data_IF_495360044556
#
_entry.id   IF_495360044556
#
_cell.length_a   1.000
_cell.length_b   1.000
_cell.length_c   1.000
_cell.angle_alpha   90.00
_cell.angle_beta   90.00
_cell.angle_gamma   90.00
#
_symmetry.space_group_name_H-M   'P 1'
#
loop_
_entity.id
_entity.type
_entity.pdbx_description
1 polymer ?
#
# COMPACT_ATOMS: atom_id res chain seq x y z
N UNK A 1 -47.03 33.28 -21.19
CA UNK A 1 -46.51 31.95 -21.03
C UNK A 1 -44.89 32.42 -20.59
N UNK A 2 -44.38 32.77 -19.38
CA UNK A 2 -43.46 33.11 -18.84
C UNK A 2 -42.95 32.46 -17.65
N UNK A 3 -43.85 31.80 -16.83
CA UNK A 3 -43.06 31.58 -15.83
C UNK A 3 -42.65 30.06 -15.07
N UNK A 4 -42.75 29.26 -16.31
CA UNK A 4 -42.24 27.75 -16.37
C UNK A 4 -41.07 27.92 -15.87
N UNK A 5 -40.14 28.57 -16.69
CA UNK A 5 -38.53 28.22 -16.82
C UNK A 5 -37.87 28.30 -15.49
N UNK A 6 -38.34 29.03 -14.97
CA UNK A 6 -37.75 29.53 -13.80
C UNK A 6 -37.35 28.04 -12.39
N UNK A 7 -38.71 27.72 -12.29
CA UNK A 7 -38.55 26.56 -11.39
C UNK A 7 -37.90 25.50 -11.32
N UNK A 8 -37.28 25.04 -12.63
CA UNK A 8 -37.10 23.87 -13.23
C UNK A 8 -35.33 24.29 -13.16
N UNK A 9 -34.93 25.31 -13.28
CA UNK A 9 -33.40 26.20 -12.71
C UNK A 9 -32.93 25.83 -11.40
N UNK A 10 -34.26 26.48 -10.75
CA UNK A 10 -33.88 26.51 -9.38
C UNK A 10 -33.99 24.93 -8.81
N UNK A 11 -35.34 23.84 -9.46
CA UNK A 11 -35.13 22.29 -8.94
C UNK A 11 -33.60 22.18 -9.02
N UNK A 12 -33.34 22.30 -10.23
CA UNK A 12 -31.93 21.36 -11.03
C UNK A 12 -30.74 21.80 -9.66
N UNK A 13 -30.60 23.14 -9.17
CA UNK A 13 -29.28 24.08 -8.59
C UNK A 13 -29.76 23.23 -7.45
N UNK A 14 -30.98 23.29 -6.34
CA UNK A 14 -31.33 22.41 -5.28
C UNK A 14 -30.90 20.71 -5.31
N UNK A 15 -31.24 20.05 -6.19
CA UNK A 15 -30.89 19.11 -6.17
C UNK A 15 -29.09 18.68 -6.56
N UNK A 16 -28.61 19.43 -7.48
CA UNK A 16 -26.79 19.33 -7.44
C UNK A 16 -26.33 19.90 -6.13
N UNK A 17 -26.74 20.61 -5.00
CA UNK A 17 -26.62 21.09 -3.36
C UNK A 17 -26.87 19.94 -3.25
N UNK A 18 -27.91 18.60 -2.98
CA UNK A 18 -27.80 18.18 -2.35
C UNK A 18 -27.17 16.90 -2.29
N UNK A 19 -26.65 16.94 -3.60
CA UNK A 19 -25.61 15.91 -3.75
C UNK A 19 -23.93 16.52 -2.97
N UNK A 20 -24.15 17.29 -2.92
CA UNK A 20 -22.56 17.92 -2.08
C UNK A 20 -22.83 18.20 -0.85
N UNK A 21 -23.94 17.21 0.07
CA UNK A 21 -23.97 17.03 1.86
C UNK A 21 -22.72 15.75 1.75
N UNK A 22 -22.02 16.52 2.71
CA UNK A 22 -20.78 15.17 3.17
C UNK A 22 -21.57 14.60 3.78
N UNK A 23 -21.45 13.03 3.47
CA UNK A 23 -21.97 11.89 4.19
C UNK A 23 -20.37 12.03 5.42
N UNK A 24 -21.51 11.38 6.92
CA UNK A 24 -20.48 11.32 8.04
C UNK A 24 -19.73 10.13 7.11
N UNK A 25 -18.77 9.73 7.29
CA UNK A 25 -17.82 8.53 7.14
C UNK A 25 -18.45 7.70 8.37
N UNK A 26 -18.31 6.19 7.75
CA UNK A 26 -18.55 4.97 8.57
C UNK A 26 -17.58 4.49 9.01
N UNK A 27 -17.72 3.65 10.35
CA UNK A 27 -16.58 2.68 11.04
C UNK A 27 -16.51 1.80 10.39
N UNK A 28 -15.34 1.53 10.03
CA UNK A 28 -14.97 0.08 8.78
C UNK A 28 -15.78 -1.00 9.58
N UNK A 29 -16.61 -0.95 9.25
CA UNK A 29 -17.15 -2.72 10.03
C UNK A 29 -16.41 -3.80 8.73
N UNK A 30 -15.96 -4.25 9.54
CA UNK A 30 -15.26 -5.77 8.96
C UNK A 30 -16.00 -6.90 8.50
N UNK A 31 -15.88 -7.86 7.73
CA UNK A 31 -16.79 -9.02 7.33
C UNK A 31 -17.32 -9.67 8.88
N UNK A 32 -16.53 -9.74 9.60
CA UNK A 32 -16.40 -10.29 10.74
C UNK A 32 -15.35 -9.60 12.07
N UNK A 33 -15.67 -10.23 13.05
CA UNK A 33 -14.82 -9.59 14.19
C UNK A 33 -13.10 -10.47 14.18
N UNK A 34 -12.66 -9.58 14.17
CA UNK A 34 -11.21 -9.66 13.68
C UNK A 34 -10.48 -10.08 15.01
N UNK A 35 -10.29 -11.67 15.13
CA UNK A 35 -9.43 -11.89 16.66
C UNK A 35 -7.49 -12.70 16.06
N UNK A 36 -7.13 -11.82 15.48
CA UNK A 36 -5.72 -12.73 15.07
C UNK A 36 -4.39 -12.28 15.89
N UNK A 37 -3.27 -12.91 15.45
CA UNK A 37 -2.19 -12.87 16.59
C UNK A 37 -0.77 -12.87 15.42
N UNK A 38 -0.85 -13.19 14.41
CA UNK A 38 -0.10 -13.15 12.90
C UNK A 38 -0.57 -13.60 11.47
N UNK A 39 0.53 -13.43 10.73
CA UNK A 39 -0.23 -13.71 9.18
C UNK A 39 -0.53 -14.88 8.83
N UNK A 40 -0.42 -15.82 9.37
CA UNK A 40 -1.23 -17.22 9.12
C UNK A 40 -2.22 -16.93 9.58
N UNK A 41 -2.74 -16.82 10.93
CA UNK A 41 -4.35 -16.43 11.07
C UNK A 41 -4.94 -15.87 9.49
N UNK A 42 -4.73 -14.66 9.43
CA UNK A 42 -5.14 -13.83 8.45
C UNK A 42 -5.11 -14.22 6.92
N UNK A 43 -4.33 -15.28 6.91
CA UNK A 43 -4.15 -16.37 5.57
C UNK A 43 -5.30 -17.75 5.92
N UNK A 44 -5.55 -18.11 7.13
CA UNK A 44 -6.41 -19.03 7.60
C UNK A 44 -8.10 -18.15 7.36
N UNK A 45 -8.17 -17.02 7.18
CA UNK A 45 -9.29 -16.03 7.46
C UNK A 45 -9.90 -15.95 6.20
N UNK A 46 -8.50 -15.66 4.65
CA UNK A 46 -8.94 -15.72 4.02
C UNK A 46 -9.21 -17.01 3.09
N UNK A 47 -8.55 -18.22 3.51
CA UNK A 47 -8.56 -19.19 2.66
C UNK A 47 -9.82 -19.95 3.30
N UNK A 48 -10.77 -19.53 4.04
CA UNK A 48 -11.80 -19.92 4.49
C UNK A 48 -12.98 -18.98 4.17
N UNK A 49 -12.72 -18.27 3.23
CA UNK A 49 -13.78 -17.37 2.84
C UNK A 49 -14.15 -16.22 3.98
N UNK A 50 -14.13 -16.06 5.22
CA UNK A 50 -14.22 -15.52 6.04
C UNK A 50 -14.26 -14.37 6.11
N UNK A 51 -13.25 -13.27 5.03
CA UNK A 51 -12.97 -12.04 4.83
C UNK A 51 -12.22 -12.35 3.51
N UNK A 52 -12.33 -10.84 2.40
CA UNK A 52 -12.20 -10.93 1.37
C UNK A 52 -11.22 -10.72 1.09
N UNK A 53 -10.28 -11.18 -0.15
CA UNK A 53 -9.09 -10.67 -0.56
C UNK A 53 -8.55 -9.03 0.04
N UNK A 54 -9.40 -8.62 -0.67
CA UNK A 54 -9.15 -6.86 -0.17
C UNK A 54 -9.39 -6.38 1.15
N UNK A 55 -9.78 -7.42 2.30
CA UNK A 55 -9.87 -7.31 3.60
C UNK A 55 -8.54 -7.50 4.12
N UNK A 56 -8.31 -8.65 3.63
CA UNK A 56 -7.21 -9.56 3.90
C UNK A 56 -5.99 -8.75 3.59
N UNK A 57 -5.68 -7.51 2.26
CA UNK A 57 -4.69 -6.67 2.19
C UNK A 57 -4.78 -6.21 2.63
N UNK A 58 -5.72 -5.36 3.20
CA UNK A 58 -5.69 -4.33 4.01
C UNK A 58 -5.22 -4.69 5.27
N UNK A 59 -5.68 -5.57 6.13
CA UNK A 59 -5.20 -6.08 7.46
C UNK A 59 -3.58 -6.30 7.29
N UNK A 60 -3.04 -6.89 6.13
CA UNK A 60 -1.87 -7.13 6.39
C UNK A 60 -1.05 -5.73 6.20
N UNK A 61 -1.66 -4.95 5.40
CA UNK A 61 -0.69 -3.75 5.24
C UNK A 61 -0.89 -2.72 6.34
N UNK A 62 -1.91 -2.88 7.08
CA UNK A 62 -2.17 -2.20 8.59
C UNK A 62 -0.94 -2.76 9.70
N UNK A 63 -1.01 -3.84 9.85
CA UNK A 63 -0.23 -4.81 10.76
C UNK A 63 1.18 -4.80 10.53
N UNK A 64 1.50 -4.73 8.98
CA UNK A 64 2.88 -3.94 8.64
C UNK A 64 3.10 -2.84 9.36
N UNK A 65 2.37 -2.15 9.22
CA UNK A 65 2.90 -0.77 9.30
C UNK A 65 2.30 -0.16 10.38
N UNK A 66 1.76 -0.70 11.07
CA UNK A 66 1.76 -0.46 12.47
C UNK A 66 0.48 1.00 12.63
N UNK A 67 -0.57 1.03 13.90
CA UNK A 67 -0.40 2.23 14.68
C UNK A 67 -0.11 2.74 15.66
N UNK A 68 0.36 3.76 15.81
CA UNK A 68 0.98 4.49 17.00
C UNK A 68 -0.36 5.30 17.40
N UNK A 69 -0.76 4.94 18.82
CA UNK A 69 -1.96 5.47 19.72
C UNK A 69 -1.74 7.14 19.94
N UNK A 70 -0.72 7.30 19.90
CA UNK A 70 0.00 8.75 20.27
C UNK A 70 0.13 9.73 19.13
N UNK A 71 0.23 9.26 18.05
CA UNK A 71 0.13 10.00 16.54
C UNK A 71 -0.92 9.60 15.57
N UNK A 72 -1.66 8.43 15.76
CA UNK A 72 -2.10 8.57 15.03
C UNK A 72 -3.28 9.49 14.63
N UNK A 73 -3.88 9.94 13.17
CA UNK A 73 -5.28 10.59 13.37
C UNK A 73 -6.26 9.65 13.90
N UNK A 74 -7.45 10.05 13.52
CA UNK A 74 -8.46 9.43 13.43
C UNK A 74 -8.71 8.45 12.57
N UNK A 75 -8.80 8.81 11.27
CA UNK A 75 -8.52 8.35 10.44
C UNK A 75 -8.37 6.82 10.56
N UNK A 76 -6.75 7.42 10.72
CA UNK A 76 -5.90 5.94 11.09
C UNK A 76 -6.61 4.64 12.55
N UNK A 77 -7.08 5.83 13.52
CA UNK A 77 -7.70 4.95 14.55
C UNK A 77 -8.76 4.40 13.75
N UNK A 78 -9.57 4.78 13.08
CA UNK A 78 -10.82 3.70 12.40
C UNK A 78 -10.46 2.85 11.71
N UNK A 79 -9.22 2.88 11.24
CA UNK A 79 -8.57 1.22 10.46
C UNK A 79 -7.99 0.61 11.04
N UNK A 80 -8.27 0.66 12.76
CA UNK A 80 -8.23 -0.46 13.02
C UNK A 80 -9.65 -1.51 13.34
N UNK A 81 -9.48 -2.56 13.38
CA UNK A 81 -10.41 -3.65 13.56
C UNK A 81 -11.26 -3.91 14.23
N UNK A 82 -12.14 -3.83 14.77
CA UNK A 82 -13.79 -4.01 16.30
C UNK A 82 -13.67 -2.55 16.66
N UNK A 83 -12.99 -1.26 16.25
CA UNK A 83 -13.08 -0.35 17.20
C UNK A 83 -14.54 0.46 16.22
N UNK A 84 -15.24 1.01 17.06
CA UNK A 84 -16.31 2.47 17.07
C UNK A 84 -16.07 3.41 17.09
N UNK A 85 -16.88 4.28 16.26
CA UNK A 85 -16.70 5.80 16.56
C UNK A 85 -16.69 6.37 18.11
N UNK A 86 -17.28 5.68 18.93
CA UNK A 86 -17.02 5.74 19.93
C UNK A 86 -15.72 5.42 20.66
N UNK A 87 -15.54 4.63 20.44
CA UNK A 87 -14.27 4.36 20.96
C UNK A 87 -13.27 4.59 20.48
N UNK A 88 -13.13 5.22 18.86
CA UNK A 88 -12.04 5.94 18.71
C UNK A 88 -12.16 7.49 19.35
N UNK A 89 -13.60 8.03 19.76
CA UNK A 89 -13.74 9.52 20.48
C UNK A 89 -13.18 9.17 21.39
N UNK A 90 -13.29 8.27 22.71
CA UNK A 90 -12.97 8.20 24.02
C UNK A 90 -11.06 8.04 24.06
N UNK A 91 -10.98 7.30 22.65
CA UNK A 91 -9.40 7.16 22.48
C UNK A 91 -8.98 8.62 22.31
N UNK A 92 -9.18 9.14 21.66
CA UNK A 92 -8.32 10.82 21.08
C UNK A 92 -8.95 11.73 23.01
N UNK A 93 -9.87 11.74 23.28
CA UNK A 93 -10.22 12.36 24.29
C UNK A 93 -9.29 11.67 25.72
N UNK A 94 -9.13 10.62 26.13
CA UNK A 94 -7.91 9.86 26.70
C UNK A 94 -7.04 10.65 26.54
N UNK A 95 -6.16 10.59 24.87
CA UNK A 95 -4.92 11.29 24.36
C UNK A 95 -5.03 12.53 25.17
N UNK A 96 -5.65 13.50 24.71
CA UNK A 96 -5.87 15.11 25.12
C UNK A 96 -5.69 14.95 26.75
N UNK A 97 -6.04 14.24 27.76
CA UNK A 97 -6.08 13.93 29.04
C UNK A 97 -4.98 13.53 29.53
N UNK A 98 -4.32 12.54 29.38
CA UNK A 98 -3.15 11.67 29.71
C UNK A 98 -2.32 12.48 29.25
N UNK A 99 -2.46 13.17 27.54
CA UNK A 99 -0.90 13.17 26.70
C UNK A 99 -0.43 12.53 26.29
N UNK A 100 0.20 11.37 27.31
CA UNK A 100 0.94 10.13 26.68
C UNK A 100 0.32 8.81 26.91
N UNK A 101 -0.38 7.91 26.15
CA UNK A 101 -0.70 6.47 26.23
C UNK A 101 0.71 5.67 26.54
N UNK A 102 0.94 5.04 27.55
CA UNK A 102 2.63 4.70 28.00
C UNK A 102 2.36 2.98 27.52
N UNK A 103 1.04 2.39 27.68
CA UNK A 103 0.73 1.11 27.25
C UNK A 103 -0.83 1.06 26.51
N UNK A 104 -0.55 0.07 25.10
CA UNK A 104 -2.10 -0.23 25.22
C UNK A 104 -3.13 -0.51 26.20
N UNK A 105 -2.45 -1.35 27.87
CA UNK A 105 -3.05 -1.56 28.70
C UNK A 105 -3.59 -0.13 29.44
N UNK A 106 -3.23 0.69 29.20
CA UNK A 106 -3.53 2.19 29.72
C UNK A 106 -5.29 2.31 29.71
N UNK A 107 -5.61 1.83 28.36
CA UNK A 107 -7.09 2.22 27.92
C UNK A 107 -7.92 1.00 28.66
N UNK A 108 -7.47 -0.01 28.68
CA UNK A 108 -8.44 -1.27 29.84
C UNK A 108 -8.51 -0.40 30.97
N UNK A 109 -7.57 0.00 31.64
CA UNK A 109 -7.26 0.21 33.32
C UNK A 109 -8.37 1.49 33.28
N UNK A 110 -7.95 2.59 32.15
CA UNK A 110 -9.05 3.83 32.24
C UNK A 110 -10.63 3.40 31.55
N UNK A 111 -11.27 2.78 31.54
CA UNK A 111 -12.01 2.25 30.75
C UNK A 111 -12.28 2.75 29.61
N UNK A 112 -11.47 3.03 28.95
CA UNK A 112 -11.73 3.59 27.42
C UNK A 112 -12.03 2.57 26.23
N UNK A 113 -11.54 1.22 26.57
CA UNK A 113 -11.80 -0.16 26.02
C UNK A 113 -11.73 -1.54 26.65
N UNK A 114 -12.74 -2.18 26.18
CA UNK A 114 -12.40 -3.30 26.82
C UNK A 114 -11.64 -3.86 27.01
N UNK A 115 -11.45 -5.21 27.16
CA UNK A 115 -10.01 -5.83 27.45
C UNK A 115 -10.31 -6.91 26.15
N UNK A 116 -11.44 -7.23 25.46
CA UNK A 116 -11.94 -8.27 24.66
C UNK A 116 -11.28 -7.48 23.03
N UNK A 117 -11.63 -6.36 22.91
CA UNK A 117 -11.39 -5.31 22.10
C UNK A 117 -10.34 -4.77 21.84
N UNK A 118 -9.55 -4.30 23.15
CA UNK A 118 -8.09 -4.27 23.21
C UNK A 118 -7.08 -5.19 22.58
N UNK A 119 -7.32 -7.11 23.02
CA UNK A 119 -6.84 -7.61 22.97
C UNK A 119 -6.31 -8.06 21.25
N UNK A 120 -7.97 -7.69 20.58
CA UNK A 120 -7.73 -8.12 19.22
C UNK A 120 -7.10 -7.09 18.03
N UNK A 121 -6.92 -5.70 18.97
CA UNK A 121 -6.24 -4.97 18.23
C UNK A 121 -4.69 -4.66 18.23
N UNK A 122 -3.82 -5.25 19.30
CA UNK A 122 -2.79 -5.25 20.12
C UNK A 122 -1.95 -5.49 18.60
N UNK A 123 -2.14 -6.55 17.63
CA UNK A 123 -1.55 -7.23 16.54
C UNK A 123 -1.25 -5.79 16.11
N UNK A 124 -2.22 -5.15 15.62
CA UNK A 124 -2.56 -4.19 14.33
C UNK A 124 -1.34 -2.29 15.26
N UNK A 125 -1.27 -2.26 16.68
CA UNK A 125 -0.81 -1.27 17.34
C UNK A 125 1.20 -1.17 17.53
N UNK A 126 1.41 -0.28 17.55
CA UNK A 126 2.60 0.12 17.97
C UNK A 126 2.81 0.12 18.98
N UNK A 127 3.50 -0.43 19.92
CA UNK A 127 4.10 0.39 21.39
C UNK A 127 5.03 1.60 21.18
N UNK A 128 4.91 2.04 21.49
CA UNK A 128 5.45 3.67 21.64
C UNK A 128 6.79 3.29 23.47
N UNK A 129 7.88 3.87 23.02
CA UNK A 129 8.92 3.83 24.36
C UNK A 129 8.04 4.70 25.34
N UNK A 130 7.71 4.64 26.52
CA UNK A 130 7.11 4.83 27.18
C UNK A 130 7.75 6.00 27.99
N UNK A 131 9.70 6.17 27.97
CA UNK A 131 10.18 7.21 28.00
C UNK A 131 10.00 8.67 26.55
N UNK A 132 10.01 8.03 25.95
CA UNK A 132 10.43 8.95 25.17
C UNK A 132 9.14 10.01 24.94
N UNK A 133 9.87 11.39 24.86
CA UNK A 133 9.20 12.47 24.33
C UNK A 133 8.79 12.33 22.87
N UNK A 134 7.42 13.02 22.63
CA UNK A 134 7.33 13.15 21.18
C UNK A 134 7.75 13.59 20.32
N UNK A 135 8.82 14.19 20.41
CA UNK A 135 10.09 14.73 19.64
C UNK A 135 11.19 13.91 19.35
N UNK A 136 11.13 12.89 20.30
CA UNK A 136 12.47 11.87 19.80
C UNK A 136 12.50 11.09 18.38
N UNK A 137 13.17 11.12 18.08
CA UNK A 137 13.39 10.29 17.17
C UNK A 137 13.49 8.91 17.24
N UNK A 138 12.25 8.35 16.01
CA UNK A 138 12.08 7.13 16.46
C UNK A 138 12.04 6.14 14.94
N UNK A 139 12.44 5.19 14.77
CA UNK A 139 12.36 4.15 13.74
C UNK A 139 12.58 2.70 13.94
N UNK A 140 13.01 1.99 12.64
CA UNK A 140 12.85 0.62 12.88
C UNK A 140 13.62 0.25 11.66
N UNK A 141 14.32 -1.19 11.44
CA UNK A 141 15.30 -0.89 10.56
C UNK A 141 14.95 -2.91 10.19
N UNK A 142 15.00 -3.46 9.34
CA UNK A 142 13.84 -4.79 9.19
C UNK A 142 15.03 -5.22 7.53
N UNK A 143 15.61 -6.64 8.24
CA UNK A 143 16.39 -6.94 7.35
C UNK A 143 15.69 -8.58 6.88
N UNK A 144 15.39 -9.30 6.08
CA UNK A 144 14.75 -10.17 5.60
C UNK A 144 15.32 -11.12 4.71
N UNK A 145 15.69 -12.29 4.92
CA UNK A 145 16.07 -13.22 3.84
C UNK A 145 15.23 -14.64 4.00
N UNK A 146 15.63 -15.57 2.83
CA UNK A 146 14.71 -16.81 2.99
C UNK A 146 15.82 -17.52 1.69
N UNK A 147 16.07 -18.73 1.62
CA UNK A 147 16.40 -19.77 1.84
C UNK A 147 16.48 -21.19 1.31
N UNK A 148 16.48 -22.05 0.49
CA UNK A 148 16.14 -23.27 0.47
C UNK A 148 17.56 -24.23 0.50
N UNK A 149 17.28 -25.67 0.91
CA UNK A 149 18.40 -26.77 0.39
C UNK A 149 18.52 -26.61 -0.88
N UNK A 150 17.76 -27.15 -1.77
CA UNK A 150 18.13 -26.84 -3.06
C UNK A 150 18.54 -26.04 -3.61
N UNK A 151 18.26 -24.84 -3.49
CA UNK A 151 19.12 -23.08 -3.85
C UNK A 151 20.44 -23.10 -3.30
N UNK A 152 21.43 -22.97 -4.03
CA UNK A 152 22.79 -22.51 -3.71
C UNK A 152 23.16 -21.29 -4.06
N UNK A 153 22.83 -20.69 -4.77
CA UNK A 153 22.66 -19.11 -5.44
C UNK A 153 23.13 -18.20 -4.03
N UNK A 154 22.65 -16.98 -4.63
CA UNK A 154 22.75 -15.75 -3.08
C UNK A 154 21.38 -16.00 -2.87
N UNK A 155 20.80 -16.02 -1.60
CA UNK A 155 19.47 -15.96 -1.66
C UNK A 155 18.59 -14.17 -1.82
N UNK A 156 17.44 -14.31 -2.16
CA UNK A 156 16.91 -13.06 -2.05
C UNK A 156 17.01 -12.30 -0.84
N UNK A 157 16.73 -11.13 -0.74
CA UNK A 157 16.82 -10.13 0.45
C UNK A 157 16.17 -8.85 0.58
N UNK A 158 15.64 -8.71 1.36
CA UNK A 158 15.05 -6.97 1.56
C UNK A 158 15.62 -6.99 2.65
N UNK A 159 15.93 -5.07 2.72
CA UNK A 159 16.62 -4.13 4.13
C UNK A 159 15.62 -2.73 3.64
N UNK A 160 14.50 -2.70 4.68
CA UNK A 160 13.57 -2.16 4.41
C UNK A 160 14.29 -0.99 6.07
N UNK A 161 14.11 0.61 6.07
CA UNK A 161 14.39 1.32 7.18
C UNK A 161 13.43 2.58 6.97
N UNK A 162 12.99 2.80 8.22
CA UNK A 162 11.98 3.90 8.29
C UNK A 162 12.57 4.74 9.67
N UNK A 163 12.41 6.25 9.83
CA UNK A 163 12.93 6.49 10.70
C UNK A 163 11.64 8.00 10.63
N UNK A 164 11.50 8.21 11.83
CA UNK A 164 10.29 9.29 11.89
C UNK A 164 10.99 10.57 12.65
N UNK A 165 11.01 11.81 12.78
CA UNK A 165 11.56 12.64 13.98
C UNK A 165 10.92 14.10 13.78
N UNK A 166 11.30 14.72 14.83
CA UNK A 166 10.25 16.31 14.48
C UNK A 166 9.11 15.99 14.52
N UNK A 167 8.36 15.10 15.09
CA UNK A 167 6.77 14.38 14.87
C UNK A 167 6.64 14.37 13.63
N UNK A 168 6.67 15.02 12.80
CA UNK A 168 6.06 15.16 11.01
C UNK A 168 7.27 14.89 9.96
N UNK A 169 8.20 14.21 10.37
CA UNK A 169 9.27 14.21 9.15
C UNK A 169 8.94 12.77 9.00
N UNK A 170 9.10 11.71 8.03
CA UNK A 170 9.05 10.45 7.84
C UNK A 170 10.11 10.38 6.72
N UNK A 171 11.04 9.52 6.99
CA UNK A 171 11.93 9.57 5.78
C UNK A 171 11.98 7.89 6.34
N UNK A 172 11.88 7.08 4.97
CA UNK A 172 12.22 5.69 4.41
C UNK A 172 12.44 5.21 3.09
N UNK A 173 12.97 3.83 3.45
CA UNK A 173 13.56 3.34 2.13
C UNK A 173 13.12 1.52 2.26
N UNK A 174 13.19 1.21 0.98
CA UNK A 174 13.03 -0.58 0.94
C UNK A 174 13.87 -1.17 -0.60
N UNK A 175 15.23 -1.53 -0.04
CA UNK A 175 16.24 -1.78 -1.08
C UNK A 175 15.50 -4.19 -1.12
N UNK A 176 16.48 -4.43 -2.01
CA UNK A 176 15.61 -6.04 -2.48
C UNK A 176 17.36 -6.29 -3.33
N UNK A 177 17.61 -7.35 -3.05
CA UNK A 177 18.01 -8.14 -3.92
C UNK A 177 17.13 -9.06 -4.27
N UNK A 178 17.10 -8.96 -5.69
CA UNK A 178 16.31 -9.56 -7.02
C UNK A 178 17.38 -10.39 -7.57
N UNK A 179 16.16 -11.97 -8.19
CA UNK A 179 17.61 -12.79 -8.85
C UNK A 179 16.80 -13.23 -10.57
N UNK A 180 15.23 -13.24 -9.84
CA UNK A 180 14.58 -13.91 -11.25
C UNK A 180 13.30 -12.61 -11.84
N UNK A 181 14.41 -11.53 -11.64
CA UNK A 181 13.65 -10.39 -12.33
C UNK A 181 15.15 -9.83 -13.69
N UNK A 182 14.55 -10.33 -14.53
CA UNK A 182 15.22 -9.63 -16.40
C UNK A 182 15.49 -8.05 -16.05
N UNK A 183 16.27 -7.83 -16.57
CA UNK A 183 16.54 -6.29 -16.65
C UNK A 183 15.88 -5.70 -17.33
N UNK A 184 16.43 -4.26 -17.41
CA UNK A 184 15.36 -3.25 -17.77
C UNK A 184 15.54 -3.90 -19.35
N UNK A 185 14.27 -3.82 -20.40
CA UNK A 185 14.05 -4.11 -21.91
C UNK A 185 14.67 -2.52 -22.45
N UNK A 186 15.18 -2.77 -23.16
CA UNK A 186 16.55 -2.17 -24.31
C UNK A 186 15.92 -2.19 -25.31
N UNK A 187 15.47 -1.63 -26.27
CA UNK A 187 15.56 -2.09 -28.03
C UNK A 187 17.10 -1.85 -28.40
N UNK A 188 17.15 -3.31 -29.31
CA UNK A 188 17.71 -3.58 -29.88
C UNK A 188 17.81 -2.91 -31.55
N UNK A 189 18.38 -1.88 -32.29
CA UNK A 189 18.35 -1.90 -33.44
C UNK A 189 18.66 -2.93 -34.81
N UNK A 190 19.90 -3.68 -34.35
CA UNK A 190 20.24 -4.58 -35.11
C UNK A 190 19.21 -5.72 -35.11
N UNK A 191 18.41 -6.84 -34.26
CA UNK A 191 17.54 -7.09 -33.91
C UNK A 191 16.09 -6.46 -33.91
N UNK A 192 15.88 -5.98 -34.34
CA UNK A 192 14.71 -4.96 -34.22
C UNK A 192 13.49 -5.15 -32.98
N UNK A 193 14.27 -5.27 -31.91
CA UNK A 193 13.29 -6.07 -30.96
C UNK A 193 13.73 -5.60 -29.47
N UNK A 194 12.97 -5.78 -28.38
CA UNK A 194 13.18 -5.06 -27.32
C UNK A 194 13.89 -6.58 -26.46
N UNK A 195 15.27 -6.37 -26.06
CA UNK A 195 16.26 -7.28 -25.49
C UNK A 195 16.36 -6.93 -23.78
N UNK A 196 16.48 -7.83 -22.98
CA UNK A 196 16.24 -7.70 -21.42
C UNK A 196 17.43 -8.22 -21.56
N UNK A 197 17.98 -7.84 -20.35
CA UNK A 197 19.24 -8.45 -19.89
C UNK A 197 18.84 -10.16 -18.93
N UNK A 198 20.03 -11.20 -18.93
CA UNK A 198 19.10 -12.73 -18.14
C UNK A 198 19.01 -11.98 -16.89
N UNK A 199 18.48 -13.01 -16.29
CA UNK A 199 17.91 -13.11 -14.96
C UNK A 199 18.99 -13.34 -13.80
N UNK A 200 19.69 -12.34 -12.89
CA UNK A 200 21.06 -12.74 -12.22
C UNK A 200 20.59 -11.58 -11.19
N UNK A 201 21.20 -11.76 -9.81
CA UNK A 201 21.31 -11.28 -8.70
C UNK A 201 22.04 -9.57 -8.80
N UNK A 202 20.55 -8.87 -8.71
CA UNK A 202 20.47 -7.23 -8.75
C UNK A 202 20.04 -6.59 -7.41
N UNK A 203 20.54 -6.05 -6.94
CA UNK A 203 20.24 -4.51 -6.16
C UNK A 203 19.12 -4.21 -6.80
N UNK A 204 18.05 -3.60 -6.47
CA UNK A 204 17.08 -2.80 -6.56
C UNK A 204 16.81 -2.09 -5.56
N UNK A 205 16.18 -0.64 -5.44
CA UNK A 205 16.15 0.31 -4.95
C UNK A 205 14.68 0.51 -5.62
N UNK A 206 13.83 0.15 -5.19
CA UNK A 206 12.42 0.41 -5.80
C UNK A 206 11.31 1.64 -4.60
N UNK A 207 11.61 1.37 -3.77
CA UNK A 207 11.02 2.00 -2.72
C UNK A 207 12.13 3.68 -1.89
N UNK A 208 11.57 3.91 -1.79
CA UNK A 208 12.36 5.31 -1.08
C UNK A 208 11.50 6.80 -1.24
N UNK A 209 11.12 6.98 -0.01
CA UNK A 209 10.37 8.79 0.60
C UNK A 209 10.47 9.52 1.50
N UNK A 210 10.64 10.41 1.41
CA UNK A 210 10.54 11.45 2.05
C UNK A 210 9.08 12.04 2.52
N UNK A 211 8.23 12.38 3.62
CA UNK A 211 7.16 12.82 4.12
C UNK A 211 7.50 13.46 5.06
N UNK A 212 6.73 15.06 4.60
CA UNK A 212 6.63 15.97 5.80
C UNK A 212 4.72 15.59 6.26
N UNK A 213 4.38 15.56 7.31
CA UNK A 213 3.29 15.47 7.73
C UNK A 213 2.90 16.24 8.50
N UNK A 214 2.08 17.14 8.76
CA UNK A 214 1.46 18.40 9.45
C UNK A 214 -0.28 18.29 9.80
N UNK A 215 -0.47 19.16 10.86
CA UNK A 215 -1.80 19.40 10.95
C UNK A 215 -2.35 20.21 9.69
N UNK A 216 -1.71 21.26 9.10
CA UNK A 216 -2.49 22.34 7.82
C UNK A 216 -2.38 21.64 6.62
N UNK A 217 -1.00 21.00 6.48
CA UNK A 217 -0.10 20.43 5.59
C UNK A 217 0.66 19.48 5.20
N UNK A 218 0.51 18.43 4.06
CA UNK A 218 1.69 17.31 4.21
C UNK A 218 2.12 17.46 2.55
N UNK A 219 3.46 16.95 2.69
CA UNK A 219 4.35 16.88 1.54
C UNK A 219 4.28 15.58 1.63
N UNK A 220 4.74 14.68 0.53
CA UNK A 220 5.27 13.30 0.05
C UNK A 220 6.33 13.62 -1.34
N UNK A 221 7.52 13.21 -1.07
CA UNK A 221 8.50 12.95 -2.22
C UNK A 221 8.89 11.80 -2.62
N UNK A 222 9.33 11.22 -3.95
CA UNK A 222 9.37 9.78 -4.16
C UNK A 222 8.14 8.43 -3.86
N UNK A 223 8.22 7.46 -3.26
CA UNK A 223 6.97 6.50 -3.78
C UNK A 223 6.27 6.46 -2.34
N UNK A 224 5.04 6.82 -3.00
CA UNK A 224 4.24 7.09 -2.72
C UNK A 224 2.49 6.49 -3.10
N UNK A 225 1.43 6.34 -2.27
CA UNK A 225 0.05 6.17 -2.64
C UNK A 225 -1.00 7.26 -2.48
N UNK A 226 -1.84 7.20 -3.14
CA UNK A 226 -3.14 8.33 -3.13
C UNK A 226 -4.68 7.62 -3.07
N UNK A 227 -5.14 7.69 -2.26
CA UNK A 227 -6.50 7.61 -2.21
C UNK A 227 -7.45 8.67 -1.92
N UNK A 228 -8.64 9.05 -2.78
CA UNK A 228 -9.61 9.84 -2.65
C UNK A 228 -10.84 9.91 -2.57
N UNK A 229 -12.04 10.47 -2.23
CA UNK A 229 -13.39 10.24 -2.70
C UNK A 229 -13.86 8.89 -1.73
N UNK A 230 -13.51 8.18 -0.93
CA UNK A 230 -13.52 7.05 -0.33
C UNK A 230 -13.89 5.75 -1.47
N UNK A 231 -12.50 5.72 -2.49
CA UNK A 231 -12.39 4.67 -3.46
C UNK A 231 -12.72 4.93 -4.57
N UNK A 232 -13.75 5.96 -4.70
CA UNK A 232 -14.20 6.62 -5.87
C UNK A 232 -13.75 7.17 -6.96
N UNK A 233 -12.80 8.22 -6.76
CA UNK A 233 -12.34 9.35 -7.55
C UNK A 233 -10.90 8.70 -8.09
N UNK A 234 -10.02 7.77 -7.12
CA UNK A 234 -9.00 7.65 -7.21
C UNK A 234 -8.70 7.04 -6.09
N UNK A 235 -7.92 5.50 -6.19
CA UNK A 235 -6.87 4.69 -5.32
C UNK A 235 -6.14 3.48 -5.77
N UNK A 236 -5.02 4.34 -4.73
CA UNK A 236 -3.63 3.36 -5.34
C UNK A 236 -3.51 2.67 -4.05
N UNK A 237 -4.28 3.20 -2.66
CA UNK A 237 -3.59 2.22 -1.43
C UNK A 237 -4.34 0.95 -0.98
N UNK A 238 -4.29 0.77 -0.06
CA UNK A 238 -5.04 -1.00 0.11
C UNK A 238 -6.37 -0.33 1.47
N UNK A 239 -6.56 1.17 1.48
CA UNK A 239 -6.95 1.55 2.65
C UNK A 239 -8.21 1.89 2.28
N UNK A 240 -9.32 0.93 3.19
CA UNK A 240 -10.87 1.09 3.32
C UNK A 240 -11.33 2.53 2.96
N UNK A 241 -11.10 3.48 3.72
CA UNK A 241 -11.44 5.26 3.21
C UNK A 241 -10.00 5.98 3.20
N UNK A 242 -9.28 5.86 2.28
CA UNK A 242 -8.47 6.70 2.09
C UNK A 242 -8.57 7.87 1.63
N UNK A 243 -8.01 9.00 2.37
CA UNK A 243 -8.09 10.30 2.50
C UNK A 243 -6.56 11.30 2.32
N UNK A 244 -6.14 11.27 1.43
CA UNK A 244 -4.88 12.21 1.06
C UNK A 244 -3.81 10.93 0.37
N UNK A 245 -2.19 11.20 0.86
CA UNK A 245 -1.51 10.45 0.24
C UNK A 245 -0.86 10.00 1.56
N UNK A 246 -0.02 8.51 1.42
CA UNK A 246 0.78 7.99 1.93
C UNK A 246 2.02 7.41 1.30
N UNK A 247 2.71 7.12 2.55
CA UNK A 247 3.94 6.51 2.17
C UNK A 247 3.98 5.53 1.69
N UNK A 248 4.95 4.40 1.02
CA UNK A 248 4.53 3.28 0.36
C UNK A 248 6.10 2.51 1.20
N UNK A 249 6.23 1.57 1.89
CA UNK A 249 7.43 0.58 1.91
C UNK A 249 7.05 -0.82 1.97
N UNK A 250 5.68 -1.42 1.66
CA UNK A 250 5.62 -2.28 1.75
C UNK A 250 6.09 -3.68 0.49
N UNK A 251 6.68 -4.20 1.25
CA UNK A 251 7.38 -5.56 1.00
C UNK A 251 6.72 -7.26 1.29
N UNK A 252 6.00 -7.64 0.15
CA UNK A 252 5.69 -9.00 0.02
C UNK A 252 6.53 -10.27 -0.02
N UNK A 253 6.27 -10.98 0.93
CA UNK A 253 7.23 -12.29 0.90
C UNK A 253 6.20 -12.84 0.18
N UNK A 254 6.65 -14.23 -0.79
CA UNK A 254 6.08 -15.35 -1.61
C UNK A 254 6.33 -16.38 -0.15
N UNK A 255 5.25 -17.14 0.21
CA UNK A 255 4.63 -18.14 0.92
C UNK A 255 4.65 -19.37 0.19
N UNK A 256 5.10 -19.53 -0.70
CA UNK A 256 5.43 -20.90 -1.96
C UNK A 256 6.82 -20.54 -2.48
N UNK A 257 7.28 -21.77 -2.88
CA UNK A 257 8.25 -22.15 -3.90
C UNK A 257 8.25 -21.91 -4.80
N UNK A 258 9.47 -21.86 -5.85
CA UNK A 258 8.76 -21.84 -7.58
C UNK A 258 9.86 -22.31 -8.36
N UNK A 259 9.57 -22.97 -9.72
CA UNK A 259 10.95 -23.07 -10.43
C UNK A 259 12.10 -21.91 -10.09
N UNK A 260 13.11 -22.13 -10.12
CA UNK A 260 14.40 -21.14 -9.85
C UNK A 260 14.79 -20.57 -11.42
N UNK A 261 14.91 -21.43 -12.34
CA UNK A 261 14.94 -21.06 -13.89
C UNK A 261 13.78 -20.76 -14.72
N UNK A 262 13.58 -19.75 -15.09
CA UNK A 262 11.98 -19.20 -15.66
C UNK A 262 12.28 -19.05 -17.30
N UNK A 263 13.18 -19.18 -17.68
CA UNK A 263 14.03 -19.06 -19.21
C UNK A 263 13.16 -19.63 -20.36
N UNK A 264 12.36 -19.77 -21.43
CA UNK A 264 11.81 -19.98 -22.21
C UNK A 264 13.18 -20.28 -23.74
N UNK A 265 12.99 -20.90 -23.92
CA UNK A 265 13.89 -21.28 -25.40
C UNK A 265 14.07 -19.93 -26.34
N UNK A 266 13.12 -19.02 -26.62
CA UNK A 266 13.16 -18.31 -27.27
C UNK A 266 13.82 -18.43 -28.55
N UNK A 267 15.18 -17.84 -29.51
CA UNK A 267 15.52 -18.01 -30.18
C UNK A 267 16.32 -19.18 -30.53
N UNK A 268 16.60 -19.51 -28.88
CA UNK A 268 17.65 -20.52 -29.11
C UNK A 268 16.66 -22.12 -29.16
N UNK A 269 17.60 -22.82 -29.32
CA UNK A 269 17.27 -24.43 -29.59
C UNK A 269 16.67 -25.23 -28.57
N UNK A 270 16.78 -24.45 -27.56
CA UNK A 270 16.40 -25.18 -26.54
C UNK A 270 16.18 -24.57 -24.93
N UNK A 271 15.98 -24.75 -24.33
CA UNK A 271 15.65 -23.86 -22.96
C UNK A 271 17.04 -23.66 -22.10
N UNK A 272 17.31 -22.49 -22.05
CA UNK A 272 18.05 -22.70 -20.77
C UNK A 272 17.96 -23.46 -19.67
N UNK A 273 16.75 -23.75 -19.12
CA UNK A 273 16.21 -24.39 -18.01
C UNK A 273 15.68 -25.98 -18.37
N UNK A 274 16.35 -26.13 -19.53
CA UNK A 274 15.76 -27.82 -19.96
C UNK A 274 16.61 -29.15 -18.75
N UNK A 275 16.08 -30.02 -18.32
CA UNK A 275 16.68 -30.83 -17.94
C UNK A 275 16.35 -30.13 -16.24
N UNK A 276 17.51 -30.84 -15.30
CA UNK A 276 16.98 -30.62 -13.55
C UNK A 276 16.98 -29.53 -13.12
N UNK A 277 17.74 -28.46 -14.02
CA UNK A 277 17.66 -26.67 -13.63
C UNK A 277 16.09 -25.96 -13.52
N UNK A 278 15.35 -27.01 -14.56
CA UNK A 278 14.04 -26.53 -14.88
C UNK A 278 12.91 -26.96 -13.58
N UNK A 279 13.32 -27.85 -13.46
CA UNK A 279 12.84 -28.82 -12.14
C UNK A 279 13.19 -28.66 -10.71
N UNK A 280 14.44 -27.72 -10.68
CA UNK A 280 14.70 -27.32 -9.16
C UNK A 280 13.82 -26.14 -8.65
N UNK A 281 12.88 -26.37 -7.28
CA UNK A 281 12.30 -25.11 -6.53
C UNK A 281 13.10 -25.04 -5.84
N UNK A 282 12.84 -23.11 -5.67
CA UNK A 282 13.93 -22.66 -4.67
C UNK A 282 12.86 -21.57 -3.91
N UNK A 283 12.97 -20.69 -3.12
CA UNK A 283 12.94 -19.27 -2.99
C UNK A 283 12.41 -18.20 -3.52
N UNK A 284 11.22 -17.97 -3.99
CA UNK A 284 10.36 -17.00 -4.75
C UNK A 284 11.42 -15.63 -4.68
N UNK A 285 12.11 -14.78 -5.12
CA UNK A 285 12.42 -13.21 -4.64
C UNK A 285 11.00 -12.98 -3.89
N UNK A 286 11.35 -11.68 -3.46
CA UNK A 286 10.53 -10.70 -2.34
C UNK A 286 10.14 -10.00 -3.54
N UNK A 287 8.52 -9.30 -3.20
CA UNK A 287 7.72 -8.89 -4.24
C UNK A 287 7.79 -7.11 -3.81
N UNK A 288 7.12 -6.62 -4.60
CA UNK A 288 7.01 -4.79 -4.12
C UNK A 288 5.68 -5.08 -5.27
N UNK A 289 4.64 -4.20 -5.06
CA UNK A 289 3.81 -3.20 -5.80
C UNK A 289 4.49 -2.30 -6.69
N UNK A 290 4.68 -2.24 -7.57
CA UNK A 290 4.74 -0.68 -8.36
C UNK A 290 3.85 0.31 -7.50
N UNK A 291 4.24 1.37 -7.25
CA UNK A 291 3.94 2.43 -6.69
C UNK A 291 3.75 3.41 -7.31
N UNK A 292 3.05 4.72 -7.25
CA UNK A 292 3.07 5.99 -7.68
C UNK A 292 4.83 6.60 -6.93
N UNK A 293 5.67 7.37 -7.90
CA UNK A 293 6.44 7.92 -7.58
C UNK A 293 6.95 9.11 -7.88
N UNK A 294 6.94 10.61 -7.18
CA UNK A 294 6.96 11.37 -7.46
C UNK A 294 6.77 12.87 -6.60
N UNK A 295 5.63 13.77 -6.46
CA UNK A 295 4.90 14.16 -5.39
C UNK A 295 3.58 14.78 -5.12
N UNK A 296 3.37 14.47 -3.68
CA UNK A 296 1.90 15.07 -3.37
C UNK A 296 1.94 16.03 -2.37
N UNK A 297 0.79 16.60 -2.54
CA UNK A 297 1.05 18.10 -1.09
C UNK A 297 -0.62 18.03 -1.27
N UNK A 298 -0.66 18.48 -0.25
CA UNK A 298 -2.15 18.31 0.81
C UNK A 298 -1.93 19.44 1.47
N UNK A 299 -3.27 20.57 1.84
CA UNK A 299 -3.79 21.42 2.52
C UNK A 299 -4.83 20.38 3.38
N UNK A 300 -4.72 20.19 4.63
CA UNK A 300 -5.71 19.21 5.64
C UNK A 300 -6.58 20.18 6.21
N UNK A 301 -6.99 21.33 6.63
CA UNK A 301 -7.88 22.12 7.09
C UNK A 301 -7.81 23.85 6.92
N UNK A 302 -8.21 23.50 5.67
CA UNK A 302 -8.62 25.55 4.97
C UNK A 302 -9.65 25.58 5.84
N UNK A 303 -9.58 27.11 6.53
CA UNK A 303 -10.76 27.28 6.78
C UNK A 303 -11.62 27.94 5.85
N UNK A 304 -12.92 27.95 5.98
CA UNK A 304 -14.60 28.30 5.21
C UNK A 304 -14.77 29.49 5.96
N UNK A 305 -15.77 30.67 5.49
CA UNK A 305 -17.08 30.78 6.36
C UNK A 305 -17.80 29.98 7.02
N UNK A 306 -18.08 28.62 6.25
CA UNK A 306 -18.65 28.01 6.84
C UNK A 306 -18.26 26.57 6.60
N UNK A 307 -17.15 25.63 7.67
CA UNK A 307 -16.88 24.65 8.06
C UNK A 307 -15.31 24.48 7.58
N UNK A 308 -14.83 23.18 6.51
CA UNK A 308 -13.49 23.68 6.08
C UNK A 308 -13.40 22.84 4.72
N UNK A 309 -12.09 23.14 4.24
CA UNK A 309 -11.99 22.42 3.17
C UNK A 309 -10.06 21.04 2.63
N UNK A 310 -10.74 20.71 2.07
CA UNK A 310 -9.24 19.80 1.66
C UNK A 310 -9.18 20.06 0.55
N UNK A 311 -7.83 20.19 0.41
CA UNK A 311 -6.90 20.19 -1.44
C UNK A 311 -5.79 19.87 -1.49
N UNK A 312 -5.97 18.64 -2.60
CA UNK A 312 -4.93 17.70 -2.22
C UNK A 312 -4.10 18.22 -4.02
N UNK A 313 -2.98 18.03 -4.21
CA UNK A 313 -2.47 17.99 -5.67
C UNK A 313 -1.09 16.68 -5.69
N UNK A 314 -1.37 16.24 -6.93
CA UNK A 314 -0.28 14.76 -6.68
C UNK A 314 0.17 14.94 -8.34
N UNK A 315 1.72 14.74 -8.65
CA UNK A 315 1.89 14.26 -9.52
C UNK A 315 2.71 13.51 -9.82
N UNK A 316 2.97 11.92 -10.18
CA UNK A 316 3.73 10.86 -10.59
C UNK A 316 4.18 10.69 -12.17
N UNK A 317 5.39 9.98 -12.05
CA UNK A 317 5.32 9.37 -13.21
C UNK A 317 5.95 7.40 -12.38
N UNK A 318 5.60 6.74 -13.86
CA UNK A 318 5.82 5.54 -13.30
C UNK A 318 6.82 5.09 -14.72
N UNK A 319 7.93 4.67 -14.34
CA UNK A 319 8.94 3.48 -14.75
C UNK A 319 8.00 2.04 -15.16
N UNK A 320 6.77 2.18 -15.86
CA UNK A 320 6.45 0.84 -16.06
C UNK A 320 7.49 -0.24 -16.46
N UNK A 321 7.87 -1.34 -16.18
CA UNK A 321 8.56 -1.84 -16.40
C UNK A 321 7.25 -2.94 -17.51
N UNK A 322 7.25 -3.35 -18.63
CA UNK A 322 6.90 -4.16 -19.47
C UNK A 322 6.43 -4.81 -19.30
N UNK A 323 5.86 -5.53 -19.24
CA UNK A 323 5.46 -7.33 -18.95
C UNK A 323 5.62 -7.87 -20.35
N UNK A 324 6.26 -9.00 -20.68
CA UNK A 324 6.58 -9.45 -22.42
C UNK A 324 4.89 -9.47 -22.70
N UNK A 325 3.79 -9.62 -21.82
CA UNK A 325 2.42 -10.03 -22.26
C UNK A 325 1.52 -8.12 -22.53
N UNK A 326 2.52 -7.21 -22.73
CA UNK A 326 1.99 -6.15 -22.88
C UNK A 326 2.83 -5.26 -24.52
N UNK A 327 3.62 -6.51 -24.81
CA UNK A 327 4.18 -6.18 -26.16
C UNK A 327 3.34 -6.34 -27.52
N UNK A 328 3.07 -5.63 -28.32
CA UNK A 328 2.38 -5.99 -29.35
C UNK A 328 3.10 -4.76 -31.10
N UNK A 329 3.12 -5.79 -31.49
CA UNK A 329 3.97 -4.70 -32.77
C UNK A 329 2.66 -4.22 -33.14
N UNK A 330 2.68 -2.50 -33.41
CA UNK A 330 1.75 -2.12 -34.05
C UNK A 330 1.17 -2.08 -35.74
N UNK A 331 2.58 -2.53 -36.21
CA UNK A 331 2.26 -2.65 -37.20
C UNK A 331 1.59 -3.58 -37.85
N UNK A 332 1.92 -4.47 -37.29
CA UNK A 332 0.89 -6.02 -37.48
C UNK A 332 -0.98 -6.49 -36.44
N UNK A 333 -0.98 -5.29 -35.80
CA UNK A 333 -1.58 -5.21 -34.74
C UNK A 333 -2.22 -3.77 -34.14
N UNK A 334 -3.48 -3.44 -34.95
CA UNK A 334 -4.00 -1.85 -34.93
C UNK A 334 -4.69 -1.85 -33.01
N UNK A 335 -5.56 -2.99 -32.72
CA UNK A 335 -5.96 -2.93 -31.58
C UNK A 335 -5.59 -4.08 -30.47
N UNK A 336 -4.81 -3.46 -29.34
CA UNK A 336 -4.23 -4.66 -28.60
C UNK A 336 -4.80 -5.11 -27.73
N UNK A 337 -6.54 -5.12 -27.94
CA UNK A 337 -7.37 -5.87 -26.78
C UNK A 337 -7.94 -7.19 -27.90
N UNK A 338 -7.47 -7.03 -29.25
CA UNK A 338 -7.66 -8.44 -30.13
C UNK A 338 -7.50 -9.40 -29.10
N UNK A 339 -7.76 -10.62 -29.54
CA UNK A 339 -7.12 -12.10 -29.62
C UNK A 339 -6.71 -12.82 -30.39
N UNK A 340 -6.59 -12.12 -31.69
CA UNK A 340 -5.71 -12.73 -32.63
C UNK A 340 -4.39 -12.55 -32.70
N UNK A 341 -3.68 -13.72 -33.04
CA UNK A 341 -2.23 -14.56 -33.21
C UNK A 341 -1.39 -13.03 -32.96
N UNK A 342 -1.62 -12.11 -34.57
CA UNK A 342 -0.64 -11.36 -34.65
C UNK A 342 -0.48 -10.13 -33.23
N UNK A 343 -1.50 -10.38 -32.78
CA UNK A 343 -1.19 -9.34 -31.43
C UNK A 343 -1.52 -9.81 -30.28
N UNK A 344 -0.59 -10.98 -30.41
CA UNK A 344 0.11 -11.49 -29.20
C UNK A 344 1.25 -11.45 -29.00
N UNK A 345 2.02 -11.07 -28.04
CA UNK A 345 3.10 -10.74 -27.62
C UNK A 345 4.49 -11.57 -28.58
N UNK A 346 5.44 -11.26 -29.47
CA UNK A 346 6.16 -12.10 -30.05
C UNK A 346 6.85 -12.99 -29.61
N UNK A 347 6.70 -14.38 -29.71
CA UNK A 347 7.14 -15.74 -28.72
C UNK A 347 8.97 -15.50 -28.68
#
# INVERSE_FOLDING_TARGET
MRGKTLTLWLTGVLLALLCLLPRPALAIEYEVFIDVDDEDDLNELLASDQISEDTFNTLIELRRRGVDLNEASREELYSLPNLTYEDVDRILAYRAEAGIIHAPADLAAAGVLDLRTLGSILTFIRAGDPEARLTATHGWVRYQTAWSTQDRGVPPMVMQARVTTLRQLTIGAAGFVTRQRPGPPVWDPNRDALMAEQMKPRVNLPKAFVQWDGDKFGVIVGSYRAGFGQRLIFDTTNRYTPNGFYFDDAVYRPNQLGQICRESAGELPESPCAGDLGNTYGIKDFRWRDSQRGVAIGAKHLPLPVGWMQLYGFGSWQSRQVYQYEIFDKNQCDDPRSTDESCSAPA
#
